data_IF_031633159262
#
_entry.id   IF_031633159262
#
_cell.length_a   1.000
_cell.length_b   1.000
_cell.length_c   1.000
_cell.angle_alpha   90.00
_cell.angle_beta   90.00
_cell.angle_gamma   90.00
#
_symmetry.space_group_name_H-M   'P 1'
#
loop_
_entity.id
_entity.type
_entity.pdbx_description
1 polymer ?
#
# COMPACT_ATOMS: atom_id res chain seq x y z
N UNK A 1 0.49 -24.41 -24.46
CA UNK A 1 0.84 -24.18 -22.77
C UNK A 1 1.84 -23.12 -22.43
N UNK A 2 0.48 -21.87 -22.50
CA UNK A 2 1.28 -20.25 -21.75
C UNK A 2 0.15 -19.93 -21.06
N UNK A 3 0.51 -19.94 -19.94
CA UNK A 3 -0.95 -19.34 -18.79
C UNK A 3 -0.19 -19.15 -17.62
N UNK A 4 0.17 -17.59 -17.45
CA UNK A 4 0.78 -17.01 -16.59
C UNK A 4 0.41 -17.83 -14.86
N UNK A 5 1.14 -18.56 -14.00
CA UNK A 5 0.93 -18.70 -12.70
C UNK A 5 0.04 -18.38 -11.95
N UNK A 6 -0.96 -17.08 -12.04
CA UNK A 6 -1.64 -16.13 -11.45
C UNK A 6 -2.68 -16.25 -12.67
N UNK A 7 -4.06 -17.15 -11.74
CA UNK A 7 -5.29 -16.57 -12.51
C UNK A 7 -5.52 -15.55 -11.47
N UNK A 8 -5.74 -14.28 -11.99
CA UNK A 8 -6.34 -13.52 -11.51
C UNK A 8 -7.71 -12.96 -11.85
N UNK A 9 -8.72 -13.53 -11.29
CA UNK A 9 -9.82 -13.35 -12.29
C UNK A 9 -10.54 -11.62 -12.17
N UNK A 10 -11.10 -11.68 -13.88
CA UNK A 10 -11.16 -10.09 -14.54
C UNK A 10 -11.90 -9.25 -13.85
N UNK A 11 -12.61 -9.54 -12.92
CA UNK A 11 -13.56 -8.85 -11.69
C UNK A 11 -13.16 -8.73 -10.59
N UNK A 12 -12.15 -8.20 -10.32
CA UNK A 12 -11.62 -7.85 -8.43
C UNK A 12 -12.55 -6.59 -8.11
N UNK A 13 -13.07 -6.33 -6.70
CA UNK A 13 -14.01 -5.46 -6.43
C UNK A 13 -13.19 -3.97 -6.55
N UNK A 14 -13.92 -2.74 -7.16
CA UNK A 14 -13.28 -1.59 -7.25
C UNK A 14 -12.54 -1.11 -7.85
N UNK A 15 -13.00 -0.93 -9.30
CA UNK A 15 -11.60 -0.28 -10.40
C UNK A 15 -11.17 1.16 -10.19
N UNK A 16 -10.00 1.21 -9.20
CA UNK A 16 -9.00 2.37 -9.71
C UNK A 16 -7.69 1.65 -9.24
N UNK A 17 -6.32 1.55 -10.45
CA UNK A 17 -5.38 1.56 -10.14
C UNK A 17 -4.88 0.07 -10.38
N UNK A 18 -5.88 -1.00 -10.28
CA UNK A 18 -5.54 -2.32 -10.31
C UNK A 18 -4.62 -3.17 -12.10
N UNK A 19 -5.28 -2.42 -12.79
CA UNK A 19 -4.82 -2.51 -14.08
C UNK A 19 -3.22 -1.78 -14.63
N UNK A 20 -3.01 -0.53 -13.72
CA UNK A 20 -1.54 0.08 -13.78
C UNK A 20 -1.08 -1.03 -13.01
N UNK A 21 -1.43 -1.00 -12.00
CA UNK A 21 -0.58 -2.05 -10.86
C UNK A 21 -0.46 -3.38 -11.34
N UNK A 22 -0.74 -3.92 -12.00
CA UNK A 22 -0.66 -5.23 -13.10
C UNK A 22 -0.38 -5.08 -14.49
N UNK A 23 0.12 -3.93 -14.79
CA UNK A 23 0.85 -3.61 -15.99
C UNK A 23 2.58 -3.29 -15.31
N UNK A 24 2.20 -2.21 -14.19
CA UNK A 24 3.95 -1.96 -14.02
C UNK A 24 4.33 -3.47 -13.39
N UNK A 25 3.47 -4.45 -12.56
CA UNK A 25 4.40 -5.12 -12.04
C UNK A 25 4.42 -6.67 -13.16
N UNK A 26 3.99 -6.52 -14.55
CA UNK A 26 4.26 -7.36 -15.16
C UNK A 26 5.56 -6.82 -15.96
N UNK A 27 5.22 -5.52 -16.74
CA UNK A 27 6.54 -5.02 -17.10
C UNK A 27 7.73 -5.44 -16.05
N UNK A 28 7.72 -5.13 -15.06
CA UNK A 28 8.75 -5.56 -14.15
C UNK A 28 9.36 -6.64 -14.12
N UNK A 29 8.75 -7.72 -13.75
CA UNK A 29 8.83 -8.91 -13.82
C UNK A 29 9.45 -9.37 -15.27
N UNK A 30 8.59 -9.00 -16.22
CA UNK A 30 8.71 -9.42 -17.57
C UNK A 30 10.27 -8.68 -18.57
N UNK A 31 10.97 -7.26 -18.10
CA UNK A 31 11.31 -7.02 -18.65
C UNK A 31 13.04 -7.17 -17.38
N UNK A 32 13.20 -7.39 -16.62
CA UNK A 32 14.14 -7.87 -15.88
C UNK A 32 14.51 -8.94 -16.03
N UNK A 33 15.60 -9.42 -17.21
CA UNK A 33 16.39 -10.43 -17.59
C UNK A 33 16.92 -10.91 -16.28
N UNK A 34 16.85 -11.49 -15.17
CA UNK A 34 17.31 -11.87 -13.80
C UNK A 34 18.76 -13.36 -14.64
N UNK A 35 19.94 -12.30 -14.07
CA UNK A 35 20.85 -13.31 -14.40
C UNK A 35 21.71 -13.60 -13.11
N UNK A 36 21.46 -13.56 -11.95
CA UNK A 36 21.46 -13.72 -10.91
C UNK A 36 20.22 -14.62 -10.13
N UNK A 37 20.22 -15.21 -8.83
CA UNK A 37 19.30 -15.76 -7.93
C UNK A 37 18.79 -14.92 -7.05
N UNK A 38 17.36 -14.33 -7.17
CA UNK A 38 16.73 -13.35 -6.11
C UNK A 38 17.18 -14.06 -4.55
N UNK A 39 18.04 -13.00 -3.95
CA UNK A 39 18.09 -13.17 -2.39
C UNK A 39 17.74 -12.32 -2.00
N UNK A 40 17.64 -12.40 -0.74
CA UNK A 40 17.17 -10.73 0.70
C UNK A 40 18.42 -9.44 -0.42
N UNK A 41 19.67 -10.01 -0.69
CA UNK A 41 20.79 -8.70 -0.90
C UNK A 41 20.45 -8.49 -1.83
N UNK A 42 20.15 -8.78 -3.04
CA UNK A 42 19.23 -8.61 -4.37
C UNK A 42 18.32 -7.83 -4.16
N UNK A 43 17.31 -7.87 -3.38
CA UNK A 43 15.95 -7.12 -3.36
C UNK A 43 16.27 -6.13 -2.84
N UNK A 44 17.11 -5.63 -1.85
CA UNK A 44 17.92 -4.53 -0.76
C UNK A 44 18.05 -3.46 -1.76
N UNK A 45 18.60 -3.90 -3.34
CA UNK A 45 19.44 -3.37 -4.19
C UNK A 45 18.40 -3.08 -5.19
N UNK A 46 17.04 -3.04 -5.37
CA UNK A 46 15.97 -2.55 -5.69
C UNK A 46 15.16 -1.54 -5.52
N UNK A 47 16.04 -0.30 -5.77
CA UNK A 47 14.89 1.23 -5.32
C UNK A 47 13.80 0.80 -5.63
N UNK A 48 13.93 0.89 -7.08
CA UNK A 48 12.19 1.54 -7.66
C UNK A 48 11.22 -0.25 -7.17
N UNK A 49 11.39 -1.07 -6.81
CA UNK A 49 10.79 -2.51 -6.75
C UNK A 49 10.40 -2.35 -5.05
N UNK A 50 11.38 -1.40 -4.45
CA UNK A 50 10.45 -0.92 -3.03
C UNK A 50 9.86 -0.33 -2.99
N UNK A 51 9.69 1.15 -3.94
CA UNK A 51 8.73 2.29 -4.42
C UNK A 51 7.90 1.54 -4.93
N UNK A 52 7.64 0.40 -5.78
CA UNK A 52 6.41 -0.09 -5.92
C UNK A 52 5.40 -0.41 -5.15
N UNK A 53 6.50 -1.08 -4.03
CA UNK A 53 5.93 -2.03 -3.04
C UNK A 53 5.16 -0.65 -2.35
N UNK A 54 5.95 -0.04 -1.74
CA UNK A 54 5.38 1.18 -0.78
C UNK A 54 3.94 1.76 -1.22
N UNK A 55 4.48 2.29 -2.58
CA UNK A 55 2.95 2.36 -3.82
C UNK A 55 2.01 1.79 -3.61
N UNK A 56 1.96 -0.02 -3.18
CA UNK A 56 1.01 -0.74 -3.29
C UNK A 56 0.35 -0.45 -1.71
N UNK A 57 1.25 -0.21 -0.76
CA UNK A 57 0.71 -0.45 0.49
C UNK A 57 -0.11 1.00 0.56
N UNK A 58 0.43 2.19 0.44
CA UNK A 58 -0.16 3.59 0.28
C UNK A 58 -1.55 3.41 -0.09
N UNK A 59 -1.70 2.91 -1.82
CA UNK A 59 -2.84 2.90 -1.81
C UNK A 59 -3.90 1.67 -1.12
N UNK A 60 -3.38 0.92 -1.25
CA UNK A 60 -4.18 -0.56 -0.81
C UNK A 60 -3.69 -0.82 0.49
N UNK A 61 -3.70 -0.58 1.85
CA UNK A 61 -3.13 -0.71 3.00
C UNK A 61 -3.93 -2.26 3.46
N UNK A 62 -3.41 -3.62 3.94
CA UNK A 62 -3.91 -4.35 4.08
C UNK A 62 -4.58 -4.28 5.56
N UNK A 63 -4.34 -2.91 6.21
CA UNK A 63 -4.98 -2.73 8.28
C UNK A 63 -5.54 -1.73 7.56
N UNK A 64 -7.28 -1.31 7.06
CA UNK A 64 -7.93 -0.26 6.58
C UNK A 64 -8.15 -0.17 8.10
N UNK A 65 -8.26 -1.02 9.00
CA UNK A 65 -9.33 -0.39 10.35
C UNK A 65 -8.45 -1.32 11.80
N UNK A 66 -7.08 -2.00 10.78
CA UNK A 66 -6.92 -2.89 12.22
C UNK A 66 -5.79 -2.33 12.96
N UNK A 67 -5.64 -1.08 13.00
CA UNK A 67 -5.00 0.12 14.11
C UNK A 67 -5.03 0.73 15.06
N UNK A 68 -6.22 0.00 16.35
CA UNK A 68 -6.70 0.61 16.79
C UNK A 68 -5.51 1.35 18.30
N UNK A 69 -6.12 1.73 19.31
CA UNK A 69 -5.83 2.19 19.75
C UNK A 69 -6.81 2.39 21.27
N UNK A 70 -6.13 1.69 22.73
CA UNK A 70 -7.34 1.96 23.79
C UNK A 70 -6.23 3.59 24.47
N UNK A 71 -7.37 4.54 24.73
CA UNK A 71 -6.97 5.54 25.61
C UNK A 71 -6.97 4.95 26.85
N UNK A 72 -5.44 5.40 27.45
CA UNK A 72 -5.03 4.61 29.05
C UNK A 72 -5.34 5.88 30.14
N UNK A 73 -5.26 6.69 29.62
CA UNK A 73 -5.57 8.39 30.57
C UNK A 73 -6.45 9.43 29.82
N UNK A 74 -7.24 9.75 30.60
CA UNK A 74 -8.30 10.95 29.79
C UNK A 74 -7.42 11.81 29.07
N UNK A 75 -7.64 12.50 27.90
CA UNK A 75 -6.42 13.50 27.35
C UNK A 75 -6.94 14.15 26.03
N UNK A 76 -6.39 15.44 25.64
CA UNK A 76 -6.89 16.16 24.65
C UNK A 76 -6.17 15.81 23.68
N UNK A 77 -6.77 15.85 21.94
CA UNK A 77 -6.22 15.26 20.89
C UNK A 77 -6.84 16.07 20.07
N UNK A 78 -5.97 17.47 19.64
CA UNK A 78 -7.01 19.10 18.67
C UNK A 78 -7.90 19.36 19.78
N UNK A 79 -7.71 19.94 20.57
CA UNK A 79 -8.78 20.45 21.41
C UNK A 79 -9.92 19.16 21.55
N UNK A 80 -10.01 18.06 20.98
CA UNK A 80 -11.38 16.74 21.30
C UNK A 80 -10.65 16.33 22.58
N UNK A 81 -11.75 16.36 23.98
CA UNK A 81 -10.93 15.32 24.86
C UNK A 81 -11.97 14.18 24.94
N UNK A 82 -10.97 13.05 24.98
CA UNK A 82 -10.79 11.92 24.79
C UNK A 82 -10.62 10.98 26.13
N UNK A 83 -11.83 10.34 26.79
CA UNK A 83 -11.82 9.67 27.66
C UNK A 83 -10.84 8.45 28.16
N UNK A 84 -10.20 7.99 29.22
CA UNK A 84 -9.97 6.92 29.53
C UNK A 84 -10.88 5.75 28.88
N UNK A 85 -10.28 4.62 28.27
CA UNK A 85 -10.91 3.38 28.04
C UNK A 85 -11.62 3.22 26.52
N UNK A 86 -11.44 4.64 26.13
CA UNK A 86 -12.29 4.92 24.63
C UNK A 86 -11.28 4.24 23.55
N UNK A 87 -11.57 3.16 22.87
CA UNK A 87 -11.14 2.83 21.12
C UNK A 87 -10.81 4.20 20.27
N UNK A 88 -9.55 4.03 20.09
CA UNK A 88 -9.55 5.05 18.27
C UNK A 88 -9.24 3.76 17.62
N UNK A 89 -9.89 3.74 16.46
CA UNK A 89 -9.26 3.86 15.44
C UNK A 89 -8.63 5.13 14.24
N UNK A 90 -7.44 4.46 14.11
CA UNK A 90 -6.36 5.18 13.10
C UNK A 90 -6.48 4.07 11.53
N UNK A 91 -7.83 5.34 10.79
CA UNK A 91 -7.70 4.85 9.58
C UNK A 91 -6.14 5.24 8.41
N UNK A 92 -5.59 4.17 8.31
CA UNK A 92 -4.42 4.31 7.50
C UNK A 92 -4.48 5.08 6.06
N UNK A 93 -5.86 4.05 5.46
CA UNK A 93 -6.70 5.19 4.42
C UNK A 93 -6.58 6.80 4.41
N UNK A 94 -7.15 7.12 5.09
CA UNK A 94 -7.00 8.59 5.31
C UNK A 94 -6.36 9.50 5.53
N UNK A 95 -5.00 9.20 5.70
CA UNK A 95 -3.81 9.45 5.96
C UNK A 95 -2.70 9.18 4.33
N UNK A 96 -2.77 8.10 3.80
CA UNK A 96 -2.65 7.68 3.39
C UNK A 96 -3.16 8.22 1.53
N UNK A 97 -4.44 8.68 1.76
CA UNK A 97 -4.61 9.98 0.97
C UNK A 97 -4.81 11.04 1.10
N UNK A 98 -4.61 11.66 2.12
CA UNK A 98 -4.66 12.90 2.20
C UNK A 98 -3.70 13.84 1.09
N UNK A 99 -4.44 15.10 0.62
CA UNK A 99 -4.09 15.88 -0.10
C UNK A 99 -2.88 16.78 0.24
N UNK A 100 -2.93 16.76 1.45
CA UNK A 100 -1.61 17.56 1.85
C UNK A 100 -0.45 17.06 1.84
N UNK A 101 -0.08 16.04 1.34
CA UNK A 101 0.71 14.82 1.75
C UNK A 101 0.85 14.45 0.20
N UNK A 102 0.02 13.91 -0.71
CA UNK A 102 -0.21 13.46 -2.17
C UNK A 102 -0.65 14.71 -3.05
N UNK A 103 -0.15 14.56 -4.58
CA UNK A 103 -0.76 15.89 -5.29
C UNK A 103 -1.92 14.58 -5.99
N UNK A 104 -2.01 13.41 -6.36
CA UNK A 104 -2.95 12.66 -6.44
C UNK A 104 -3.10 10.98 -6.09
N UNK A 105 -3.39 11.70 -4.59
CA UNK A 105 -3.42 10.34 -3.67
C UNK A 105 -4.07 9.26 -4.16
N UNK A 106 -4.95 9.05 -5.46
CA UNK A 106 -5.75 7.87 -6.01
C UNK A 106 -5.05 7.35 -7.21
N UNK A 107 -3.95 8.52 -7.47
CA UNK A 107 -2.88 7.83 -9.12
C UNK A 107 -2.17 6.82 -8.52
N UNK A 108 -1.48 5.80 -8.88
CA UNK A 108 -0.19 5.04 -8.63
C UNK A 108 1.04 5.46 -9.10
N UNK A 109 1.59 5.65 -8.15
CA UNK A 109 2.82 7.17 -9.25
C UNK A 109 4.38 6.39 -8.20
N UNK A 110 4.98 5.44 -8.49
CA UNK A 110 5.93 5.10 -7.28
C UNK A 110 7.17 5.66 -7.67
N UNK A 111 7.21 6.70 -8.48
CA UNK A 111 8.55 7.48 -8.88
C UNK A 111 8.64 8.78 -7.77
#
# INVERSE_FOLDING_TARGET
>A
MNESLLHVGKHGPRGYGWKEIRLIASQFFTSVKMHQPINYETILKMPYLNAVYLECLRLRPPSIFFMSRQCVNETVVQGYRIPAGVMIIIPAIGANWSPDYWLDPVKFEPE
#
